data_IF_161220175922
#
_entry.id   IF_161220175922
#
_cell.length_a   1.000
_cell.length_b   1.000
_cell.length_c   1.000
_cell.angle_alpha   90.00
_cell.angle_beta   90.00
_cell.angle_gamma   90.00
#
_symmetry.space_group_name_H-M   'P 1'
#
loop_
_entity.id
_entity.type
_entity.pdbx_description
1 polymer ?
#
# COMPACT_ATOMS: atom_id res chain seq x y z
N UNK A 1 -9.89 12.89 0.83
CA UNK A 1 -10.97 13.12 -0.48
C UNK A 1 -12.09 13.01 0.70
N UNK A 2 -13.31 13.95 0.82
CA UNK A 2 -14.63 13.83 0.91
C UNK A 2 -15.46 13.13 -0.26
N UNK A 3 -16.28 11.96 1.11
CA UNK A 3 -17.39 11.17 0.29
C UNK A 3 -18.25 11.80 -0.04
N UNK A 4 -18.42 13.19 0.40
CA UNK A 4 -19.81 13.68 0.18
C UNK A 4 -21.13 13.11 0.79
N UNK A 5 -21.18 12.03 1.53
CA UNK A 5 -21.91 11.13 2.18
C UNK A 5 -21.82 11.60 3.61
N UNK A 6 -22.83 11.96 4.29
CA UNK A 6 -22.85 12.53 5.98
C UNK A 6 -22.38 11.35 6.41
N UNK A 7 -21.56 11.23 7.88
CA UNK A 7 -21.34 10.06 8.69
C UNK A 7 -19.78 9.19 7.79
N UNK A 8 -19.26 9.31 6.26
CA UNK A 8 -18.38 8.35 5.78
C UNK A 8 -17.33 9.49 5.50
N UNK A 9 -16.33 9.35 6.45
CA UNK A 9 -14.77 9.56 6.91
C UNK A 9 -14.29 9.84 5.71
N UNK A 10 -13.54 7.68 5.53
CA UNK A 10 -12.66 7.59 4.62
C UNK A 10 -13.29 6.46 3.64
N UNK A 11 -14.09 7.21 2.61
CA UNK A 11 -14.88 6.30 1.22
C UNK A 11 -13.36 5.85 0.94
N UNK A 12 -12.09 6.02 0.61
CA UNK A 12 -11.53 5.18 -0.44
C UNK A 12 -11.29 4.38 0.15
N UNK A 13 -10.84 3.93 1.94
CA UNK A 13 -10.47 3.18 2.75
C UNK A 13 -11.50 1.58 2.51
N UNK A 14 -12.91 2.22 2.88
CA UNK A 14 -14.16 1.69 2.54
C UNK A 14 -14.45 1.07 1.35
N UNK A 15 -13.89 1.58 0.61
CA UNK A 15 -14.46 0.76 -0.76
C UNK A 15 -13.43 0.11 -0.96
N UNK A 16 -11.80 0.32 -0.97
CA UNK A 16 -10.74 -0.55 -1.11
C UNK A 16 -10.77 -2.06 -0.16
N UNK A 17 -10.72 -1.58 1.11
CA UNK A 17 -11.12 -2.81 2.06
C UNK A 17 -12.14 -3.41 1.74
N UNK A 18 -13.12 -2.81 2.28
CA UNK A 18 -14.38 -3.43 2.36
C UNK A 18 -15.24 -4.03 1.31
N UNK A 19 -15.13 -3.08 0.00
CA UNK A 19 -15.85 -3.32 -0.58
C UNK A 19 -15.27 -4.19 -2.16
N UNK A 20 -14.07 -3.81 -2.05
CA UNK A 20 -13.33 -4.88 -3.17
C UNK A 20 -12.40 -5.82 -1.99
N UNK A 21 -11.87 -5.81 -1.01
CA UNK A 21 -10.99 -6.98 -0.22
C UNK A 21 -9.57 -6.32 -0.71
N UNK A 22 -9.16 -5.57 -1.11
CA UNK A 22 -7.92 -4.60 -1.67
C UNK A 22 -6.64 -4.32 -0.53
N UNK A 23 -5.70 -4.94 0.31
CA UNK A 23 -4.94 -4.55 0.97
C UNK A 23 -4.22 -3.09 0.32
N UNK A 24 -4.06 -2.56 1.49
CA UNK A 24 -3.21 -0.66 1.36
C UNK A 24 -2.10 -0.89 2.11
N UNK A 25 -0.83 -0.27 1.71
CA UNK A 25 -0.09 0.15 1.64
C UNK A 25 0.37 1.53 1.96
N UNK A 26 0.36 1.73 3.25
CA UNK A 26 0.56 3.37 4.10
C UNK A 26 1.74 3.67 4.29
N UNK A 27 2.63 4.94 4.00
CA UNK A 27 3.86 5.13 4.78
C UNK A 27 4.92 5.20 4.00
N UNK A 28 5.03 4.35 3.15
CA UNK A 28 6.26 3.51 2.51
C UNK A 28 6.93 4.81 1.88
N UNK A 29 8.24 5.09 2.46
CA UNK A 29 9.25 5.67 1.82
C UNK A 29 10.21 5.11 0.45
N UNK A 30 9.61 5.91 -0.56
CA UNK A 30 9.66 5.59 -2.05
C UNK A 30 10.97 6.99 -2.61
N UNK A 31 11.23 7.13 -1.80
CA UNK A 31 12.57 8.13 -2.63
C UNK A 31 13.69 7.49 -3.29
N UNK A 32 14.64 6.49 -2.36
CA UNK A 32 15.12 5.56 -3.22
C UNK A 32 14.63 4.55 -4.71
N UNK A 33 13.63 4.06 -4.52
CA UNK A 33 12.95 3.54 -5.33
C UNK A 33 12.26 4.30 -6.86
N UNK A 34 12.34 5.69 -6.33
CA UNK A 34 12.42 6.74 -7.42
C UNK A 34 13.28 6.38 -8.02
N UNK A 35 14.28 6.87 -7.50
CA UNK A 35 15.91 7.23 -7.93
C UNK A 35 16.49 6.18 -9.01
N UNK A 36 16.11 4.71 -8.56
CA UNK A 36 16.29 3.60 -9.31
C UNK A 36 15.84 3.43 -10.38
N UNK A 37 14.67 3.34 -10.59
CA UNK A 37 13.20 2.88 -11.40
C UNK A 37 13.35 4.19 -12.56
N UNK A 38 13.87 5.11 -12.07
CA UNK A 38 14.39 6.62 -12.73
C UNK A 38 15.86 6.47 -13.38
N UNK A 39 16.45 6.31 -13.12
CA UNK A 39 18.05 5.85 -13.35
C UNK A 39 18.20 4.73 -14.61
N UNK A 40 17.30 3.29 -14.01
CA UNK A 40 17.10 1.92 -15.31
C UNK A 40 16.28 2.59 -16.17
N UNK A 41 15.08 3.12 -16.37
CA UNK A 41 14.16 3.69 -16.97
C UNK A 41 13.38 2.67 -17.10
N UNK A 42 13.02 2.01 -16.15
CA UNK A 42 12.43 0.70 -15.46
C UNK A 42 11.46 1.54 -14.41
N UNK A 43 10.01 0.92 -14.71
CA UNK A 43 9.13 1.30 -13.47
C UNK A 43 8.74 -0.26 -12.72
N UNK A 44 8.89 -1.16 -13.50
CA UNK A 44 8.12 -2.51 -13.21
C UNK A 44 9.65 -3.41 -12.22
N UNK A 45 8.52 -3.87 -11.24
CA UNK A 45 10.35 -4.65 -10.71
C UNK A 45 9.25 -5.83 -9.67
N UNK A 46 10.09 -6.30 -8.73
CA UNK A 46 9.09 -7.76 -8.48
C UNK A 46 8.91 -7.23 -6.90
N UNK A 47 7.56 -6.93 -6.49
CA UNK A 47 7.29 -6.19 -5.40
C UNK A 47 7.46 -7.72 -3.95
N UNK A 48 8.12 -7.05 -2.62
CA UNK A 48 8.07 -8.41 -1.98
C UNK A 48 7.75 -7.71 -0.68
N UNK A 49 6.49 -8.29 -0.58
CA UNK A 49 5.67 -7.57 0.98
C UNK A 49 5.33 -9.26 1.76
N UNK A 50 5.90 -9.24 3.11
CA UNK A 50 6.02 -10.63 3.67
C UNK A 50 5.38 -9.70 5.40
N UNK A 51 3.89 -9.34 5.46
CA UNK A 51 3.45 -9.07 7.02
C UNK A 51 3.60 -9.96 7.76
N UNK A 52 3.79 -9.64 9.13
CA UNK A 52 3.82 -10.33 10.41
C UNK A 52 2.63 -11.28 10.49
N UNK A 53 2.63 -12.53 10.69
CA UNK A 53 1.25 -13.64 10.79
C UNK A 53 0.80 -13.00 12.38
N UNK A 54 0.04 -12.36 12.91
CA UNK A 54 -0.17 -12.18 14.12
C UNK A 54 -1.84 -12.44 14.18
N UNK A 55 -2.41 -13.28 14.43
CA UNK A 55 -3.50 -13.54 15.03
C UNK A 55 -4.27 -12.08 15.52
N UNK A 56 -5.79 -12.37 14.98
CA UNK A 56 -6.57 -11.28 14.88
C UNK A 56 -5.92 -9.80 14.43
N UNK A 57 -4.58 -9.52 13.84
CA UNK A 57 -4.46 -8.09 13.44
C UNK A 57 -5.09 -7.70 12.34
N UNK A 58 -5.63 -6.77 12.44
CA UNK A 58 -6.15 -6.34 11.23
C UNK A 58 -5.29 -5.14 10.10
N UNK A 59 -4.06 -5.28 10.55
CA UNK A 59 -3.03 -4.71 9.37
C UNK A 59 -1.42 -5.21 10.16
N UNK A 60 -0.32 -4.80 9.80
CA UNK A 60 0.60 -5.25 9.95
C UNK A 60 2.01 -4.56 9.49
N UNK A 61 3.02 -4.01 10.22
CA UNK A 61 4.37 -3.49 9.92
C UNK A 61 4.71 -4.22 8.53
N UNK A 62 5.07 -3.80 7.59
CA UNK A 62 5.82 -4.42 6.52
C UNK A 62 6.88 -4.06 6.11
N UNK A 63 8.21 -4.83 5.59
CA UNK A 63 9.24 -4.22 5.17
C UNK A 63 9.04 -4.44 3.49
N UNK A 64 8.78 -3.33 2.66
CA UNK A 64 8.16 -3.69 1.61
C UNK A 64 9.61 -3.28 1.15
N UNK A 65 9.88 -4.62 0.00
CA UNK A 65 11.34 -4.71 -1.28
C UNK A 65 10.83 -4.57 -2.68
N UNK A 66 11.66 -3.76 -3.48
CA UNK A 66 11.53 -3.50 -4.46
C UNK A 66 12.61 -4.25 -5.21
N UNK A 67 12.48 -5.56 -6.01
CA UNK A 67 13.33 -5.99 -6.63
C UNK A 67 13.32 -5.56 -8.06
N UNK A 68 14.46 -5.33 -8.63
CA UNK A 68 14.41 -4.96 -9.93
C UNK A 68 14.88 -5.96 -11.27
#
# INVERSE_FOLDING_TARGET
MPSQIEGVGLPVHLLTIVAMGVDLFDNQDLEALAETAARLNRWEFMLVAAPLAVETGTGSPVNALAIF
#
